data_IF_865673022382
#
_entry.id   IF_865673022382
#
_cell.length_a   1.000
_cell.length_b   1.000
_cell.length_c   1.000
_cell.angle_alpha   90.00
_cell.angle_beta   90.00
_cell.angle_gamma   90.00
#
_symmetry.space_group_name_H-M   'P 1'
#
loop_
_entity.id
_entity.type
_entity.pdbx_description
1 polymer ?
#
# COMPACT_ATOMS: atom_id res chain seq x y z
N UNK A 1 -4.70 16.25 -15.39
CA UNK A 1 -4.27 14.81 -16.24
C UNK A 1 -5.64 14.20 -16.55
N UNK A 2 -5.87 13.27 -17.49
CA UNK A 2 -6.76 12.28 -16.96
C UNK A 2 -5.93 10.84 -17.24
N UNK A 3 -6.45 10.12 -16.68
CA UNK A 3 -5.95 8.28 -17.19
C UNK A 3 -6.22 7.87 -18.38
N UNK A 4 -5.09 7.38 -18.88
CA UNK A 4 -5.50 7.06 -20.28
C UNK A 4 -5.59 5.03 -20.42
N UNK A 5 -6.01 4.84 -19.63
CA UNK A 5 -5.58 3.48 -19.81
C UNK A 5 -5.12 2.42 -20.75
N UNK A 6 -4.58 1.71 -20.79
CA UNK A 6 -3.93 0.77 -22.30
C UNK A 6 -4.82 -0.18 -22.31
N UNK A 7 -5.80 -0.93 -23.48
CA UNK A 7 -6.32 -2.03 -23.80
C UNK A 7 -5.35 -2.86 -23.68
N UNK A 8 -5.49 -3.97 -23.25
CA UNK A 8 -4.86 -5.56 -23.04
C UNK A 8 -5.82 -6.50 -23.43
N UNK A 9 -5.51 -7.64 -23.98
CA UNK A 9 -6.08 -8.27 -24.88
C UNK A 9 -7.25 -9.45 -23.47
N UNK A 10 -8.35 -10.02 -24.76
CA UNK A 10 -9.14 -10.69 -23.76
C UNK A 10 -8.47 -11.51 -22.61
N UNK A 11 -7.69 -11.95 -23.41
CA UNK A 11 -6.98 -13.66 -22.47
C UNK A 11 -6.55 -12.94 -21.30
N UNK A 12 -5.57 -11.64 -20.98
CA UNK A 12 -5.21 -10.91 -20.30
C UNK A 12 -6.09 -10.30 -18.95
N UNK A 13 -7.25 -10.07 -19.79
CA UNK A 13 -8.40 -9.98 -18.61
C UNK A 13 -8.94 -11.06 -18.14
N UNK A 14 -9.63 -11.77 -19.14
CA UNK A 14 -9.75 -12.99 -18.26
C UNK A 14 -8.48 -13.95 -17.34
N UNK A 15 -7.21 -13.71 -17.38
CA UNK A 15 -6.05 -13.90 -16.36
C UNK A 15 -6.01 -13.05 -15.10
N UNK A 16 -6.06 -11.93 -15.35
CA UNK A 16 -6.66 -10.87 -14.13
C UNK A 16 -7.85 -11.59 -12.92
N UNK A 17 -8.55 -11.32 -13.75
CA UNK A 17 -10.11 -12.31 -13.20
C UNK A 17 -10.07 -13.43 -12.05
N UNK A 18 -9.15 -14.49 -12.77
CA UNK A 18 -8.94 -15.69 -12.02
C UNK A 18 -7.52 -15.57 -11.73
N UNK A 19 -6.91 -14.65 -11.89
CA UNK A 19 -5.62 -13.90 -10.84
C UNK A 19 -6.39 -13.86 -9.15
N UNK A 20 -7.10 -12.96 -9.22
CA UNK A 20 -7.86 -12.38 -8.27
C UNK A 20 -8.73 -13.29 -7.49
N UNK A 21 -9.36 -14.24 -8.05
CA UNK A 21 -9.98 -15.17 -7.32
C UNK A 21 -9.00 -16.20 -6.78
N UNK A 22 -8.05 -16.35 -7.29
CA UNK A 22 -6.50 -17.49 -6.20
C UNK A 22 -6.32 -16.80 -5.19
N UNK A 23 -5.60 -15.09 -5.66
CA UNK A 23 -5.18 -14.23 -4.52
C UNK A 23 -6.49 -14.05 -3.54
N UNK A 24 -7.42 -14.13 -3.47
CA UNK A 24 -8.48 -13.90 -2.38
C UNK A 24 -8.55 -15.40 -1.60
N UNK A 25 -8.62 -16.59 -2.02
CA UNK A 25 -7.91 -17.85 -1.44
C UNK A 25 -6.84 -17.79 -0.84
N UNK A 26 -6.04 -17.59 -1.60
CA UNK A 26 -4.53 -17.71 -1.07
C UNK A 26 -4.15 -16.43 -0.09
N UNK A 27 -4.48 -15.09 0.20
CA UNK A 27 -4.45 -14.42 1.02
C UNK A 27 -5.20 -14.73 2.20
N UNK A 28 -6.63 -14.70 1.95
CA UNK A 28 -7.04 -15.46 3.31
C UNK A 28 -6.99 -17.09 4.24
N UNK A 29 -6.39 -17.65 3.74
CA UNK A 29 -6.12 -18.84 3.79
C UNK A 29 -4.35 -18.92 4.55
N UNK A 30 -3.15 -18.13 4.03
CA UNK A 30 -2.13 -17.70 4.68
C UNK A 30 -2.20 -16.29 5.59
N UNK A 31 -3.35 -15.65 6.12
CA UNK A 31 -3.48 -14.45 6.83
C UNK A 31 -2.40 -13.69 6.68
N UNK A 32 -2.00 -13.34 4.97
CA UNK A 32 -0.96 -12.37 4.85
C UNK A 32 -1.48 -11.30 4.07
N UNK A 33 -2.52 -10.80 4.54
CA UNK A 33 -3.15 -9.47 3.60
C UNK A 33 -2.42 -8.79 4.12
N UNK A 34 -1.96 -8.12 5.48
CA UNK A 34 -1.07 -6.90 5.43
C UNK A 34 0.06 -7.03 4.90
N UNK A 35 1.23 -7.76 5.11
CA UNK A 35 2.29 -7.84 3.99
C UNK A 35 2.17 -7.67 2.53
N UNK A 36 1.01 -8.33 2.05
CA UNK A 36 0.71 -8.24 0.65
C UNK A 36 0.30 -6.58 0.45
N UNK A 37 -0.60 -6.54 1.33
CA UNK A 37 -0.67 -4.62 1.09
C UNK A 37 0.56 -3.58 1.68
N UNK A 38 1.45 -3.99 2.31
CA UNK A 38 2.90 -3.84 2.48
C UNK A 38 3.77 -3.37 0.76
N UNK A 39 3.64 -5.20 0.18
CA UNK A 39 4.24 -5.14 -0.82
C UNK A 39 3.64 -4.14 -1.82
N UNK A 40 2.55 -4.49 -2.12
CA UNK A 40 1.96 -3.22 -3.18
C UNK A 40 2.17 -2.18 -2.83
N UNK A 41 2.29 -1.32 -1.47
CA UNK A 41 2.26 -0.14 -0.74
C UNK A 41 3.92 0.91 -1.62
N UNK A 42 5.14 -0.59 -0.82
CA UNK A 42 6.25 -0.25 -1.14
C UNK A 42 6.77 -0.54 -2.46
N UNK A 43 6.14 -1.19 -3.55
CA UNK A 43 6.20 -1.32 -4.78
C UNK A 43 6.06 0.12 -5.53
N UNK A 44 4.75 0.81 -5.25
CA UNK A 44 4.38 2.09 -5.67
C UNK A 44 4.84 3.37 -4.90
N UNK A 45 5.59 3.33 -3.87
CA UNK A 45 5.74 4.95 -3.11
C UNK A 45 6.93 4.85 -3.99
N UNK A 46 8.00 4.32 -4.51
CA UNK A 46 9.21 4.57 -4.94
C UNK A 46 8.74 5.74 -6.14
N UNK A 47 7.72 6.08 -6.37
CA UNK A 47 7.39 7.24 -7.72
C UNK A 47 7.71 8.59 -7.55
N UNK A 48 8.52 9.07 -8.07
CA UNK A 48 8.83 10.52 -8.19
C UNK A 48 8.16 11.05 -9.83
N UNK A 49 7.23 12.26 -9.20
CA UNK A 49 6.33 12.94 -10.22
C UNK A 49 7.52 13.61 -11.09
N UNK A 50 8.69 14.28 -10.77
CA UNK A 50 9.62 14.83 -11.41
C UNK A 50 10.96 14.17 -12.38
N UNK A 51 11.08 13.07 -12.37
CA UNK A 51 11.83 12.26 -12.77
C UNK A 51 11.23 11.34 -13.76
N UNK A 52 9.79 10.99 -13.48
CA UNK A 52 8.78 9.71 -13.71
C UNK A 52 9.55 8.56 -13.34
N UNK A 53 10.53 8.28 -12.55
CA UNK A 53 11.36 6.70 -12.34
C UNK A 53 10.61 6.08 -10.80
N UNK A 54 10.82 5.13 -10.70
CA UNK A 54 10.50 4.06 -9.83
C UNK A 54 9.04 3.77 -10.26
N UNK A 55 8.56 3.34 -8.97
CA UNK A 55 6.47 3.50 -8.66
C UNK A 55 6.07 1.45 -9.36
N UNK A 56 5.10 1.13 -9.48
CA UNK A 56 4.78 -0.10 -9.12
C UNK A 56 4.66 -0.78 -10.69
N UNK A 57 6.11 -1.14 -11.35
CA UNK A 57 6.35 -1.57 -12.44
C UNK A 57 7.44 -2.68 -11.68
N UNK A 58 6.90 -3.95 -11.14
CA UNK A 58 7.18 -5.21 -10.59
C UNK A 58 8.69 -4.51 -9.92
N UNK A 59 9.44 -3.64 -10.28
CA UNK A 59 10.98 -3.91 -9.59
C UNK A 59 11.11 -4.30 -8.50
N UNK A 60 10.17 -4.14 -8.01
CA UNK A 60 10.76 -4.52 -6.10
C UNK A 60 11.09 -6.38 -5.91
N UNK A 61 10.36 -7.14 -6.32
CA UNK A 61 11.31 -8.60 -6.90
C UNK A 61 13.08 -8.53 -7.06
N UNK A 62 13.42 -7.80 -7.57
CA UNK A 62 14.79 -7.49 -7.44
C UNK A 62 15.74 -7.48 -6.32
N UNK A 63 16.80 -8.40 -6.14
CA UNK A 63 17.85 -8.91 -5.10
C UNK A 63 18.21 -7.03 -4.66
N UNK A 64 18.29 -6.19 -5.98
CA UNK A 64 18.60 -4.63 -5.58
C UNK A 64 17.86 -4.13 -4.18
N UNK A 65 16.46 -3.87 -4.97
CA UNK A 65 15.68 -3.23 -5.03
C UNK A 65 14.94 -3.90 -2.99
N UNK A 66 14.73 -5.41 -3.02
CA UNK A 66 14.61 -6.14 -1.79
C UNK A 66 15.74 -5.92 -0.87
N UNK A 67 16.42 -5.53 -1.20
CA UNK A 67 17.76 -4.97 -0.13
C UNK A 67 17.51 -3.84 0.46
N UNK A 68 16.99 -3.19 -0.17
CA UNK A 68 16.77 -1.53 0.71
C UNK A 68 15.86 -1.59 2.00
N UNK A 69 16.34 -0.76 2.82
CA UNK A 69 16.43 -1.19 4.59
C UNK A 69 14.81 -0.74 4.83
N UNK A 70 14.15 -0.32 3.89
CA UNK A 70 12.73 -0.13 4.30
C UNK A 70 11.93 -1.16 3.62
N UNK A 71 12.48 -2.26 2.94
CA UNK A 71 11.84 -3.25 2.27
C UNK A 71 12.13 -4.71 3.41
N UNK A 72 12.70 -4.47 4.15
CA UNK A 72 13.28 -5.56 4.93
C UNK A 72 12.19 -6.88 5.35
N UNK A 73 12.19 -7.95 4.54
CA UNK A 73 11.30 -8.83 5.06
C UNK A 73 9.90 -8.88 3.81
N UNK A 74 10.21 -7.94 2.89
CA UNK A 74 9.35 -8.28 1.59
C UNK A 74 9.54 -9.40 0.67
N UNK A 75 11.19 -9.81 0.57
CA UNK A 75 11.62 -10.97 0.04
C UNK A 75 10.75 -12.18 0.46
N UNK A 76 10.00 -12.26 1.52
CA UNK A 76 8.81 -13.01 2.21
C UNK A 76 7.54 -12.89 1.28
N UNK A 77 6.98 -11.63 1.27
CA UNK A 77 6.20 -11.76 0.45
C UNK A 77 6.47 -12.00 -1.12
N UNK A 78 7.51 -11.37 -1.72
CA UNK A 78 7.28 -12.10 -2.91
C UNK A 78 7.57 -13.65 -2.98
N UNK A 79 8.32 -14.33 -2.27
CA UNK A 79 8.34 -15.59 -2.32
C UNK A 79 7.02 -16.32 -1.97
N UNK A 80 6.41 -16.05 -1.05
CA UNK A 80 4.90 -16.50 -1.22
C UNK A 80 4.02 -16.44 -1.97
N UNK A 81 4.12 -15.37 -2.86
CA UNK A 81 3.65 -15.22 -4.17
C UNK A 81 4.11 -15.64 -5.51
N UNK A 82 5.20 -16.17 -5.69
CA UNK A 82 5.83 -16.72 -6.62
C UNK A 82 5.26 -18.20 -7.41
N UNK A 83 4.99 -18.99 -6.52
CA UNK A 83 4.53 -19.85 -6.94
C UNK A 83 2.46 -19.99 -7.75
N UNK A 84 2.04 -18.44 -7.52
CA UNK A 84 0.98 -18.44 -7.65
C UNK A 84 1.27 -17.64 -8.74
N UNK A 85 2.02 -16.25 -8.88
CA UNK A 85 2.57 -15.93 -10.31
C UNK A 85 2.66 -16.86 -11.27
N UNK A 86 3.37 -18.03 -11.02
CA UNK A 86 4.28 -18.87 -12.52
C UNK A 86 2.83 -19.42 -12.63
N UNK A 87 1.56 -19.24 -12.27
CA UNK A 87 0.63 -19.76 -12.82
C UNK A 87 -0.51 -18.65 -13.87
N UNK A 88 0.67 -17.71 -13.86
CA UNK A 88 -0.12 -16.56 -14.82
C UNK A 88 1.41 -16.01 -15.23
N UNK A 89 1.54 -16.81 -16.35
CA UNK A 89 2.93 -15.74 -16.54
C UNK A 89 2.75 -14.90 -17.81
N UNK A 90 1.36 -14.65 -18.44
CA UNK A 90 0.46 -13.55 -19.07
C UNK A 90 0.77 -12.32 -18.21
N UNK A 91 0.67 -12.61 -16.91
CA UNK A 91 0.63 -10.99 -16.12
C UNK A 91 1.73 -10.48 -16.13
N UNK A 92 2.44 -9.54 -15.91
CA UNK A 92 3.49 -8.76 -15.64
C UNK A 92 3.44 -8.86 -14.16
N UNK A 93 4.74 -9.00 -13.28
CA UNK A 93 4.63 -8.67 -12.37
C UNK A 93 3.90 -7.52 -11.41
N UNK A 94 4.11 -6.74 -12.20
CA UNK A 94 3.29 -5.28 -11.88
C UNK A 94 2.21 -5.21 -11.79
N UNK A 95 1.17 -5.50 -12.40
CA UNK A 95 0.18 -5.70 -12.12
C UNK A 95 -0.34 -6.99 -11.27
N UNK A 96 0.67 -8.18 -11.26
CA UNK A 96 0.06 -9.29 -10.35
C UNK A 96 0.39 -8.40 -8.62
N UNK A 97 1.36 -7.63 -8.40
CA UNK A 97 1.43 -7.22 -7.10
C UNK A 97 0.72 -6.32 -6.89
N UNK A 98 0.24 -5.14 -7.84
CA UNK A 98 -0.97 -4.23 -7.33
C UNK A 98 -1.82 -4.89 -6.96
N UNK A 99 -2.80 -5.76 -7.98
CA UNK A 99 -4.11 -6.94 -7.58
C UNK A 99 -3.90 -7.79 -5.92
N UNK A 100 -2.60 -7.94 -6.09
CA UNK A 100 -2.34 -8.42 -4.59
C UNK A 100 -2.16 -7.34 -3.02
N UNK A 101 -2.42 -6.43 -3.51
CA UNK A 101 -2.98 -5.26 -2.51
C UNK A 101 -4.36 -4.94 -2.71
N UNK A 102 -4.61 -4.68 -3.88
CA UNK A 102 -6.25 -4.12 -3.75
C UNK A 102 -6.84 -5.56 -3.05
N UNK A 103 -6.70 -7.13 -3.37
CA UNK A 103 -7.05 -7.81 -3.19
C UNK A 103 -6.78 -8.24 -1.53
N UNK A 104 -6.02 -7.82 -1.17
CA UNK A 104 -5.46 -7.92 0.36
C UNK A 104 -6.60 -7.29 1.11
N UNK A 105 -6.90 -5.82 0.96
CA UNK A 105 -7.71 -4.48 0.86
C UNK A 105 -9.17 -5.45 1.19
N UNK A 106 -9.69 -5.98 0.11
CA UNK A 106 -10.84 -6.69 0.14
C UNK A 106 -10.95 -7.94 0.91
N UNK A 107 -10.31 -9.15 0.92
CA UNK A 107 -10.66 -9.97 1.96
C UNK A 107 -10.55 -9.36 3.37
N UNK A 108 -10.03 -8.43 3.87
CA UNK A 108 -9.94 -7.70 5.20
C UNK A 108 -11.07 -7.12 5.70
N UNK A 109 -11.97 -7.11 4.47
CA UNK A 109 -13.70 -6.15 5.19
C UNK A 109 -13.30 -4.97 4.92
N UNK A 110 -12.30 -3.86 3.65
CA UNK A 110 -11.58 -3.45 2.80
C UNK A 110 -12.69 -2.78 1.73
N UNK A 111 -12.44 -1.77 1.47
CA UNK A 111 -13.55 -0.85 0.39
C UNK A 111 -13.15 -1.70 -1.16
N UNK A 112 -13.60 -1.41 -1.56
CA UNK A 112 -13.46 -2.30 -3.30
C UNK A 112 -12.75 -1.42 -3.84
N UNK A 113 -11.28 -1.20 -4.11
CA UNK A 113 -10.38 -0.27 -4.86
C UNK A 113 -10.40 -0.91 -6.48
N UNK A 114 -10.68 -0.16 -7.30
CA UNK A 114 -10.59 -0.16 -8.68
C UNK A 114 -9.43 -0.62 -8.76
N UNK A 115 -9.39 -1.54 -10.19
CA UNK A 115 -7.99 -2.02 -10.61
C UNK A 115 -8.30 -2.37 -12.19
N UNK A 116 -7.41 -1.38 -13.05
CA UNK A 116 -7.22 -0.86 -13.98
C UNK A 116 -5.43 -1.60 -14.81
N UNK A 117 -5.46 -2.92 -15.88
CA UNK A 117 -4.68 -3.72 -15.67
C UNK A 117 -3.72 -2.58 -17.27
N UNK A 118 -2.50 -3.34 -17.24
CA UNK A 118 -1.39 -3.12 -18.37
C UNK A 118 -0.22 -2.61 -17.77
N UNK A 119 0.30 -2.71 -16.62
CA UNK A 119 1.38 -2.24 -16.23
C UNK A 119 2.54 -3.08 -16.98
N UNK A 120 3.43 -2.17 -17.68
CA UNK A 120 4.93 -3.17 -17.84
C UNK A 120 5.56 -3.39 -17.32
N UNK A 121 6.35 -4.39 -16.84
CA UNK A 121 7.15 -4.70 -15.99
C UNK A 121 9.04 -4.27 -16.44
N UNK A 122 9.46 -3.37 -15.73
CA UNK A 122 10.69 -2.13 -15.43
C UNK A 122 11.55 -3.05 -14.84
N UNK A 123 13.20 -3.05 -15.66
CA UNK A 123 13.94 -3.54 -15.46
C UNK A 123 14.96 -2.85 -14.05
N UNK A 124 14.51 -1.87 -14.12
CA UNK A 124 16.06 -1.00 -13.48
C UNK A 124 14.79 -0.58 -11.84
N UNK A 125 15.24 -1.14 -11.04
CA UNK A 125 14.73 -0.38 -9.66
C UNK A 125 15.11 0.88 -9.37
N UNK A 126 14.02 1.91 -8.58
CA UNK A 126 14.57 3.15 -8.39
C UNK A 126 15.90 2.83 -7.47
N UNK A 127 16.63 3.94 -6.70
CA UNK A 127 17.56 4.59 -5.32
C UNK A 127 16.71 4.39 -4.92
N UNK A 128 17.14 3.85 -3.12
CA UNK A 128 16.72 3.79 -2.05
C UNK A 128 16.63 5.21 -1.36
N UNK A 129 15.82 5.33 -0.74
CA UNK A 129 15.93 6.46 0.34
C UNK A 129 14.49 6.75 0.27
N UNK A 130 13.45 6.26 -1.03
CA UNK A 130 12.13 7.61 -1.44
C UNK A 130 11.44 6.63 -0.45
N UNK A 131 10.92 5.69 0.75
CA UNK A 131 10.10 5.24 1.33
C UNK A 131 10.17 6.26 2.39
N UNK A 132 8.73 6.41 3.09
CA UNK A 132 8.67 7.26 4.43
C UNK A 132 9.39 6.80 5.62
N UNK A 133 9.85 7.70 6.16
CA UNK A 133 11.10 6.86 7.65
C UNK A 133 10.13 7.67 8.65
N UNK A 134 9.59 6.43 9.69
CA UNK A 134 8.69 6.02 10.73
C UNK A 134 9.02 7.08 11.80
N UNK A 135 9.92 7.59 12.33
CA UNK A 135 11.09 8.30 12.97
C UNK A 135 10.48 10.12 12.49
N UNK A 136 10.20 10.25 11.50
CA UNK A 136 9.87 11.85 10.97
C UNK A 136 8.30 12.18 11.65
N UNK A 137 8.33 13.75 11.24
CA UNK A 137 7.49 14.34 11.17
C UNK A 137 6.23 14.77 10.10
N UNK A 138 5.33 15.59 10.23
CA UNK A 138 4.27 15.91 8.86
C UNK A 138 4.91 16.77 7.25
N UNK A 139 6.16 17.18 7.58
CA UNK A 139 6.61 17.81 6.60
C UNK A 139 7.61 16.95 6.08
N UNK A 140 8.17 15.80 5.91
CA UNK A 140 8.91 14.08 6.24
C UNK A 140 7.58 13.53 5.16
N UNK A 141 6.13 13.76 5.40
CA UNK A 141 5.03 13.15 5.20
C UNK A 141 5.24 13.71 3.59
N UNK A 142 4.74 14.89 3.86
CA UNK A 142 4.46 15.94 2.72
C UNK A 142 5.98 15.68 1.32
N UNK A 143 6.64 15.87 2.12
CA UNK A 143 7.99 15.89 1.05
C UNK A 143 7.74 14.40 0.07
N UNK A 144 7.36 13.28 1.07
CA UNK A 144 7.44 11.90 0.34
C UNK A 144 6.36 11.74 -0.58
N UNK A 145 5.19 12.16 -0.08
CA UNK A 145 3.71 11.61 -0.64
C UNK A 145 3.64 12.84 -1.71
N UNK A 146 4.23 14.29 -1.70
CA UNK A 146 4.52 15.45 -2.32
C UNK A 146 5.08 14.69 -3.71
N UNK A 147 6.32 14.20 -3.63
CA UNK A 147 7.15 13.84 -4.39
C UNK A 147 6.45 12.28 -5.56
N UNK A 148 5.71 11.41 -4.59
CA UNK A 148 4.46 10.99 -5.40
C UNK A 148 3.33 11.95 -5.93
N UNK A 149 2.87 12.97 -6.03
CA UNK A 149 2.01 13.90 -6.44
C UNK A 149 1.12 13.82 -5.79
N UNK A 150 0.65 12.95 -4.71
CA UNK A 150 -0.74 12.85 -3.62
C UNK A 150 -0.71 14.10 -2.34
N UNK A 151 -1.88 14.17 -2.41
CA UNK A 151 -2.74 15.18 -1.17
C UNK A 151 -2.82 15.01 0.16
N UNK A 152 -2.52 15.83 1.05
CA UNK A 152 -2.77 15.52 2.56
C UNK A 152 -3.93 14.67 2.69
N UNK A 153 -5.24 14.80 1.66
CA UNK A 153 -6.02 14.07 2.46
C UNK A 153 -5.70 12.51 1.97
N UNK A 154 -5.00 11.88 1.02
CA UNK A 154 -4.68 10.92 0.49
C UNK A 154 -3.48 10.36 1.20
N UNK A 155 -2.50 11.52 1.86
CA UNK A 155 -1.54 10.80 3.15
C UNK A 155 -2.40 10.47 4.90
N UNK A 156 -3.44 11.21 5.07
CA UNK A 156 -4.28 10.69 6.18
C UNK A 156 -5.10 9.02 5.98
N UNK A 157 -5.81 9.28 4.67
CA UNK A 157 -6.03 8.25 4.46
C UNK A 157 -5.25 7.04 4.00
N UNK A 158 -4.86 6.86 3.15
CA UNK A 158 -3.17 5.83 3.20
C UNK A 158 -2.59 5.61 5.02
N UNK A 159 -2.09 5.99 5.64
CA UNK A 159 -2.14 6.06 6.93
C UNK A 159 -2.82 5.11 7.66
N UNK A 160 -4.11 4.97 7.32
CA UNK A 160 -5.44 4.51 7.82
C UNK A 160 -4.83 2.59 7.58
N UNK A 161 -4.23 2.32 6.23
CA UNK A 161 -3.47 1.27 5.97
C UNK A 161 -3.04 0.31 7.03
N UNK A 162 -2.45 1.27 8.04
CA UNK A 162 -1.90 0.41 9.06
C UNK A 162 -3.04 0.08 10.39
N UNK A 163 -4.60 -0.11 10.24
CA UNK A 163 -5.20 -0.49 10.61
C UNK A 163 -4.96 -2.35 10.18
N UNK A 164 -4.27 -2.55 9.28
CA UNK A 164 -4.10 -4.09 9.09
C UNK A 164 -2.47 -4.02 9.03
N UNK A 165 -2.37 -5.45 10.35
CA UNK A 165 -0.84 -5.93 10.39
C UNK A 165 -0.36 -5.15 11.28
N UNK A 166 1.09 -5.73 11.50
CA UNK A 166 1.41 -5.01 12.64
C UNK A 166 3.62 -4.18 12.42
N UNK A 167 4.17 -3.86 13.44
CA UNK A 167 5.52 -3.80 13.22
C UNK A 167 6.42 -4.79 14.00
N UNK A 168 7.14 -5.31 13.14
CA UNK A 168 8.32 -6.04 13.73
C UNK A 168 9.69 -5.60 14.33
N UNK A 169 10.57 -6.22 15.40
CA UNK A 169 11.46 -6.23 15.82
C UNK A 169 12.77 -6.31 14.63
N UNK A 170 12.47 -7.17 14.01
CA UNK A 170 13.63 -7.52 13.45
C UNK A 170 13.48 -7.30 12.06
N UNK A 171 12.74 -6.52 11.78
CA UNK A 171 12.65 -5.63 10.63
C UNK A 171 12.64 -4.08 10.36
N UNK A 172 11.93 -3.55 11.50
CA UNK A 172 11.83 -1.88 11.19
C UNK A 172 12.04 -1.33 12.75
N UNK A 173 12.91 -2.34 13.42
CA UNK A 173 13.11 -2.05 15.08
C UNK A 173 12.12 -1.97 15.62
N UNK A 174 10.36 -1.10 15.43
CA UNK A 174 9.09 -1.07 15.98
C UNK A 174 8.34 -2.69 16.18
N UNK A 175 7.96 -2.53 17.45
CA UNK A 175 7.32 -3.99 17.76
C UNK A 175 5.75 -3.77 18.21
N UNK A 176 4.52 -4.41 17.55
CA UNK A 176 3.54 -4.46 17.60
C UNK A 176 2.54 -4.07 16.55
N UNK A 177 1.09 -4.69 17.15
CA UNK A 177 -0.29 -4.22 16.00
C UNK A 177 -0.72 -2.72 16.47
N UNK A 178 -1.20 -1.89 15.26
CA UNK A 178 -2.12 -0.71 15.54
C UNK A 178 -3.23 -0.31 16.07
N UNK A 179 -3.86 -2.24 15.99
CA UNK A 179 -5.46 -2.04 16.36
C UNK A 179 -5.36 -3.85 17.25
N UNK A 180 -6.17 -3.85 18.05
CA UNK A 180 -6.85 -4.63 18.67
C UNK A 180 -7.12 -6.16 17.27
N UNK A 181 -7.60 -5.67 16.04
CA UNK A 181 -7.89 -6.76 15.24
C UNK A 181 -7.08 -6.45 13.75
N UNK A 182 -5.66 -7.11 13.97
CA UNK A 182 -4.94 -6.31 12.83
C UNK A 182 -4.75 -7.45 11.89
N UNK A 183 -6.17 -7.91 11.48
CA UNK A 183 -6.21 -8.65 10.46
C UNK A 183 -7.98 -8.50 9.73
N UNK A 184 -8.52 -7.31 10.38
CA UNK A 184 -10.00 -6.18 9.77
C UNK A 184 -9.43 -5.02 9.35
N UNK A 185 -9.89 -5.02 7.94
CA UNK A 185 -9.91 -3.44 7.75
C UNK A 185 -10.87 -2.92 7.80
N UNK A 186 -10.58 -1.77 8.85
CA UNK A 186 -11.96 -1.01 9.76
C UNK A 186 -11.14 0.59 9.83
N UNK A 187 -11.73 1.97 10.72
CA UNK A 187 -11.43 2.93 10.86
C UNK A 187 -10.95 2.74 12.27
N UNK A 188 -10.45 1.46 12.71
CA UNK A 188 -10.36 1.31 14.28
C UNK A 188 -8.72 2.47 14.62
N UNK A 189 -7.77 2.08 13.25
CA UNK A 189 -6.48 2.84 13.15
C UNK A 189 -6.56 4.41 13.87
N UNK A 190 -7.80 4.93 13.47
CA UNK A 190 -7.84 6.42 13.91
C UNK A 190 -8.05 6.65 15.49
N UNK A 191 -9.50 5.77 15.42
CA UNK A 191 -10.26 5.47 17.09
C UNK A 191 -8.94 5.21 17.90
N UNK A 192 -8.01 4.08 17.55
CA UNK A 192 -6.93 3.99 18.23
C UNK A 192 -6.10 5.56 18.49
N UNK A 193 -5.76 5.83 17.75
CA UNK A 193 -4.69 6.84 17.03
C UNK A 193 -4.70 8.39 18.63
N UNK A 194 -6.22 8.50 18.22
CA UNK A 194 -7.28 9.75 18.94
C UNK A 194 -6.98 9.43 20.91
N UNK A 195 -7.40 8.03 20.68
CA UNK A 195 -7.48 7.54 22.21
C UNK A 195 -6.15 7.41 22.87
N UNK A 196 -5.03 7.70 22.60
CA UNK A 196 -3.21 7.60 23.11
C UNK A 196 -3.16 6.63 23.20
N UNK A 197 -1.90 7.04 23.61
CA UNK A 197 -0.82 5.32 23.95
C UNK A 197 -1.65 4.27 24.79
N UNK A 198 -1.65 3.32 23.97
CA UNK A 198 -2.38 1.47 25.03
C UNK A 198 -1.60 0.51 25.20
N UNK A 199 -1.42 0.00 26.24
CA UNK A 199 -0.43 -1.09 26.57
C UNK A 199 -0.65 -1.95 25.55
N UNK A 200 0.36 -2.73 24.64
CA UNK A 200 0.38 -3.87 23.53
C UNK A 200 -0.06 -3.35 22.24
N UNK A 201 -0.51 -1.78 21.98
CA UNK A 201 -0.57 -1.49 20.67
C UNK A 201 0.33 -0.57 20.39
N UNK A 202 0.89 0.14 19.27
CA UNK A 202 2.34 0.73 18.62
C UNK A 202 1.27 1.96 17.95
N UNK A 203 2.09 3.04 18.15
CA UNK A 203 1.76 4.46 17.22
C UNK A 203 2.99 4.70 17.24
N UNK A 204 3.45 4.87 16.03
CA UNK A 204 4.79 5.27 15.32
C UNK A 204 4.49 6.82 15.89
N UNK A 205 6.25 7.43 15.41
CA UNK A 205 6.25 9.13 15.02
C UNK A 205 5.03 9.75 14.14
N UNK A 206 5.43 8.84 13.03
CA UNK A 206 4.72 9.89 11.70
C UNK A 206 3.26 9.33 11.85
N UNK A 207 2.31 8.42 12.99
CA UNK A 207 1.11 8.26 13.04
C UNK A 207 0.63 9.54 13.75
N UNK A 208 1.50 9.80 14.90
CA UNK A 208 1.21 10.99 16.02
C UNK A 208 1.19 12.19 15.68
N UNK A 209 1.98 12.49 14.64
CA UNK A 209 2.19 13.68 13.16
C UNK A 209 0.63 14.10 13.23
N UNK A 210 0.00 13.02 12.41
CA UNK A 210 -1.59 13.37 12.19
C UNK A 210 -2.48 13.97 12.84
N UNK A 211 -2.12 13.81 14.24
CA UNK A 211 -2.62 14.57 15.23
C UNK A 211 -2.40 16.24 15.61
N UNK A 212 -1.31 16.73 15.59
CA UNK A 212 -0.73 18.28 15.55
C UNK A 212 -0.34 18.62 14.23
N UNK A 213 -0.58 18.36 13.12
CA UNK A 213 -1.01 18.81 12.00
C UNK A 213 -2.54 19.52 11.63
N UNK A 214 -2.24 20.47 11.53
CA UNK A 214 -3.91 21.28 11.16
C UNK A 214 -4.53 20.79 10.46
N UNK A 215 -4.20 20.32 8.85
CA UNK A 215 -4.36 20.04 7.78
C UNK A 215 -5.01 18.50 8.29
N UNK A 216 -3.63 17.50 8.67
CA UNK A 216 -3.91 16.17 8.88
C UNK A 216 -5.38 16.31 10.43
N UNK A 217 -4.83 16.93 11.07
CA UNK A 217 -6.07 16.48 12.11
C UNK A 217 -7.63 16.58 12.22
N UNK A 218 -8.11 17.24 11.20
CA UNK A 218 -9.49 16.98 10.87
C UNK A 218 -10.16 15.75 10.32
N UNK A 219 -9.05 15.44 9.30
CA UNK A 219 -9.25 14.23 8.82
C UNK A 219 -9.31 12.81 9.53
N UNK A 220 -8.24 13.11 10.54
CA UNK A 220 -8.43 12.24 11.58
C UNK A 220 -9.56 11.72 12.58
N UNK A 221 -10.07 12.90 12.87
CA UNK A 221 -11.51 13.15 13.39
C UNK A 221 -12.51 12.80 12.56
N UNK A 222 -12.29 12.90 11.23
CA UNK A 222 -13.69 12.61 10.13
C UNK A 222 -13.39 11.05 10.59
N UNK A 223 -12.09 10.78 9.98
CA UNK A 223 -11.90 9.27 9.69
C UNK A 223 -12.70 8.26 10.79
N UNK A 224 -12.18 8.69 12.23
CA UNK A 224 -12.46 7.90 13.16
C UNK A 224 -13.85 7.73 13.59
N UNK A 225 -14.99 9.04 13.48
CA UNK A 225 -16.11 8.89 13.38
C UNK A 225 -16.97 8.42 12.04
N UNK A 226 -16.62 8.63 10.80
CA UNK A 226 -17.16 8.29 9.84
C UNK A 226 -16.26 6.82 9.29
N UNK A 227 -16.39 5.93 9.13
CA UNK A 227 -15.88 4.62 8.48
C UNK A 227 -16.12 4.75 6.95
N UNK A 228 -17.54 5.42 6.39
CA UNK A 228 -17.99 5.48 4.90
C UNK A 228 -17.15 6.83 4.30
N UNK A 229 -16.79 7.31 5.15
CA UNK A 229 -16.27 8.23 4.56
C UNK A 229 -14.52 8.25 4.63
N UNK A 230 -14.21 7.52 5.54
CA UNK A 230 -12.72 6.65 5.93
C UNK A 230 -12.36 5.62 4.06
N UNK A 231 -13.16 4.73 4.43
CA UNK A 231 -13.36 3.97 3.08
C UNK A 231 -13.46 4.51 1.64
N UNK A 232 -14.34 5.54 1.14
CA UNK A 232 -14.30 6.40 0.10
C UNK A 232 -13.08 6.85 -0.27
N UNK A 233 -12.46 7.96 0.85
CA UNK A 233 -10.98 7.86 0.15
C UNK A 233 -9.96 7.28 0.65
N UNK A 234 -10.06 6.45 1.01
CA UNK A 234 -8.85 5.18 0.90
C UNK A 234 -9.03 4.52 -0.51
N UNK A 235 -10.10 4.30 -0.72
CA UNK A 235 -10.34 3.92 -2.12
C UNK A 235 -9.70 4.61 -3.42
N UNK A 236 -9.86 5.70 -3.04
CA UNK A 236 -9.59 7.01 -4.22
C UNK A 236 -8.18 7.16 -4.13
N UNK A 237 -7.33 7.35 -2.70
CA UNK A 237 -6.16 7.23 -2.72
C UNK A 237 -5.29 5.94 -3.08
N UNK A 238 -5.54 4.72 -2.72
CA UNK A 238 -5.49 3.58 -2.81
C UNK A 238 -5.10 3.52 -4.37
N UNK A 239 -6.59 3.70 -5.06
CA UNK A 239 -6.70 4.15 -6.62
C UNK A 239 -4.94 4.51 -7.33
N UNK A 240 -5.07 5.81 -6.90
CA UNK A 240 -4.39 6.71 -7.10
C UNK A 240 -2.57 6.50 -6.90
N UNK A 241 -2.18 6.04 -5.41
CA UNK A 241 -0.96 5.47 -5.41
C UNK A 241 -0.90 4.14 -6.23
N UNK A 242 -1.73 2.82 -6.54
CA UNK A 242 -1.24 2.29 -7.65
C UNK A 242 -1.32 2.17 -8.86
N UNK A 243 -1.67 3.50 -9.13
CA UNK A 243 -1.26 3.47 -10.49
C UNK A 243 -0.39 5.17 -11.07
N UNK A 244 0.55 5.24 -9.55
CA UNK A 244 1.62 6.42 -10.21
C UNK A 244 2.45 5.71 -11.30
N UNK A 245 2.65 7.11 -12.41
CA UNK A 245 3.17 6.71 -13.62
C UNK A 245 2.71 6.02 -14.39
N UNK A 246 1.62 5.16 -14.21
CA UNK A 246 0.71 4.32 -15.26
C UNK A 246 -0.18 5.08 -15.72
N UNK A 247 -0.30 5.05 -16.80
CA UNK A 247 -1.64 5.67 -17.86
C UNK A 247 -1.40 7.09 -17.54
N UNK A 248 -0.88 7.93 -17.07
CA UNK A 248 -0.97 9.46 -17.44
C UNK A 248 -1.03 9.59 -19.23
N UNK A 249 -1.44 10.63 -19.30
CA UNK A 249 -1.80 11.08 -20.46
C UNK A 249 -1.27 12.77 -20.76
#
# INVERSE_FOLDING_TARGET
MGKCYPTVSEEYQKAVEKCKRKLRGFIAEKHCAPLMLRLAWHSAGTFDVKTKTGGPFGTIRHPDELSHAANNGLDIAVRLLEPLKEQFPILSYADFYQLAGVVAVEVTGGPEVPFHPGRPDKSDPPPEGRLPDATKGSDHLRDVFGHMGLSDKDIVALSGAHTLGRCHKERSGFEGPWTPNPNIFDNSYFKELLSGDKEGLIQLPTDKVLLEDPAFRPLVDIYAEDEDAFFADYAEAHLKLSELGFADA
#
